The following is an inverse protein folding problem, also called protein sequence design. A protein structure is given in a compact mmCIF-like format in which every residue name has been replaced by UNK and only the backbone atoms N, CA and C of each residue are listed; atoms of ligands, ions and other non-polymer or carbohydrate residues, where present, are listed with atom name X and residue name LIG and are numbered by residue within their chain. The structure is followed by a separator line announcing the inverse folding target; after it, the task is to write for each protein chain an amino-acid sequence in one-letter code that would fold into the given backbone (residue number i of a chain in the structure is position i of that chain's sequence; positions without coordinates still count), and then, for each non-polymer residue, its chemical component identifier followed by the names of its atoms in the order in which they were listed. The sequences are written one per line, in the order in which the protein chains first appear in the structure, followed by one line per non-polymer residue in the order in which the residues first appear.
data_IF_750568464413
#
_entry.id   IF_750568464413
#
_cell.length_a   1.000
_cell.length_b   1.000
_cell.length_c   1.000
_cell.angle_alpha   90.00
_cell.angle_beta   90.00
_cell.angle_gamma   90.00
#
_symmetry.space_group_name_H-M   'P 1'
#
loop_
_entity.id
_entity.type
_entity.pdbx_description
1 polymer ?
#
# COMPACT_ATOMS: atom_id res chain seq x y z
N UNK A 1 -16.16 4.13 -5.14
CA UNK A 1 -16.11 2.95 -4.63
C UNK A 1 -15.01 1.94 -5.54
N UNK A 2 -15.52 1.44 -6.63
CA UNK A 2 -14.58 0.47 -7.39
C UNK A 2 -13.48 0.85 -6.98
N UNK A 3 -13.07 2.13 -7.63
CA UNK A 3 -11.38 2.22 -8.06
C UNK A 3 -10.61 2.28 -7.34
N UNK A 4 -11.25 2.73 -5.66
CA UNK A 4 -10.35 3.04 -4.88
C UNK A 4 -9.81 1.41 -4.06
N UNK A 5 -11.46 0.57 -3.77
CA UNK A 5 -11.53 -0.49 -3.49
C UNK A 5 -10.49 -1.32 -4.61
N UNK A 6 -10.79 -1.51 -5.27
CA UNK A 6 -9.96 -1.96 -6.96
C UNK A 6 -8.77 -2.36 -6.83
N UNK A 7 -7.84 -1.19 -6.46
CA UNK A 7 -6.06 -0.75 -6.28
C UNK A 7 -6.25 -1.78 -5.10
N UNK A 8 -7.00 -1.23 -3.89
CA UNK A 8 -6.25 -1.77 -2.63
C UNK A 8 -6.94 -3.64 -2.35
N UNK A 9 -8.42 -4.05 -3.01
CA UNK A 9 -7.94 -5.60 -3.20
C UNK A 9 -7.18 -6.32 -4.22
N UNK A 10 -5.91 -5.91 -4.50
CA UNK A 10 -4.68 -6.40 -5.24
C UNK A 10 -3.72 -6.20 -3.97
N UNK A 11 -3.79 -5.50 -2.98
CA UNK A 11 -2.36 -5.23 -2.24
C UNK A 11 -2.33 -6.21 -1.16
N UNK A 12 -1.30 -6.56 -0.75
CA UNK A 12 -0.42 -8.16 0.10
C UNK A 12 0.16 -6.79 1.22
N UNK A 13 -0.19 -7.92 2.33
CA UNK A 13 0.57 -7.15 3.54
C UNK A 13 2.12 -7.48 3.08
N UNK A 14 3.16 -6.21 3.45
CA UNK A 14 4.68 -6.66 3.58
C UNK A 14 5.34 -7.54 3.75
N UNK A 15 5.16 -8.24 4.97
CA UNK A 15 5.46 -9.50 4.58
C UNK A 15 5.45 -10.44 4.55
N UNK A 16 4.20 -10.57 4.15
CA UNK A 16 3.50 -11.69 3.11
C UNK A 16 4.24 -11.59 1.94
N UNK A 17 4.15 -10.24 1.15
CA UNK A 17 4.87 -10.30 0.24
C UNK A 17 6.46 -10.68 -0.28
N UNK A 18 7.12 -10.44 0.95
CA UNK A 18 8.64 -10.69 1.42
C UNK A 18 8.78 -12.44 1.52
N UNK A 19 8.18 -12.55 2.49
CA UNK A 19 8.15 -14.58 2.12
C UNK A 19 7.88 -14.92 1.05
N UNK A 20 6.37 -14.74 0.39
CA UNK A 20 6.25 -14.94 -1.09
C UNK A 20 8.05 -14.91 -2.19
N UNK A 21 8.12 -14.09 -2.12
CA UNK A 21 9.45 -13.62 -2.58
C UNK A 21 10.93 -14.62 -2.33
N UNK A 22 11.02 -14.66 -1.08
CA UNK A 22 11.88 -16.22 -0.36
C UNK A 22 11.55 -17.71 -0.81
N UNK A 23 9.81 -17.45 -0.27
CA UNK A 23 9.44 -18.85 -0.99
C UNK A 23 9.42 -19.47 -2.69
N UNK A 24 9.94 -18.66 -3.54
CA UNK A 24 10.21 -18.68 -4.82
C UNK A 24 11.34 -18.69 -4.97
N UNK A 25 12.50 -19.00 -4.13
CA UNK A 25 13.67 -19.02 -4.37
C UNK A 25 14.48 -18.39 -4.22
N UNK A 26 14.07 -16.83 -3.83
CA UNK A 26 15.12 -15.88 -4.26
C UNK A 26 15.73 -15.40 -2.69
N UNK A 27 17.34 -15.30 -2.91
CA UNK A 27 17.67 -15.20 -1.29
C UNK A 27 18.13 -13.74 -1.05
N UNK A 28 19.11 -12.99 -0.46
CA UNK A 28 19.01 -11.98 0.25
C UNK A 28 17.76 -10.70 -0.11
N UNK A 29 16.81 -10.99 0.34
CA UNK A 29 15.66 -10.61 -0.11
C UNK A 29 15.37 -9.20 1.14
N UNK A 30 15.77 -8.10 0.24
CA UNK A 30 15.49 -6.72 1.34
C UNK A 30 14.41 -5.90 0.81
N UNK A 31 14.12 -5.11 1.63
CA UNK A 31 13.00 -3.49 0.61
C UNK A 31 14.43 -2.57 0.86
N UNK A 32 14.60 -1.80 -0.57
CA UNK A 32 15.84 -1.11 -0.63
C UNK A 32 14.83 0.37 -0.88
N UNK A 33 13.99 0.40 -0.89
CA UNK A 33 12.91 1.61 -0.30
C UNK A 33 11.68 1.34 -0.72
N UNK A 34 11.29 2.48 0.41
CA UNK A 34 9.55 2.35 0.99
C UNK A 34 9.18 3.52 1.16
N UNK A 35 7.86 4.05 0.34
CA UNK A 35 7.25 5.43 -0.08
C UNK A 35 5.57 5.00 0.62
N UNK A 36 5.54 5.77 1.64
CA UNK A 36 4.10 6.19 1.67
C UNK A 36 3.26 6.45 1.35
N UNK A 37 2.06 6.12 1.02
CA UNK A 37 1.00 6.68 0.24
C UNK A 37 0.89 8.36 0.39
N UNK A 38 1.24 9.38 -0.14
CA UNK A 38 0.67 10.67 0.26
C UNK A 38 -0.28 10.83 0.74
N UNK A 39 -0.56 11.14 2.45
CA UNK A 39 -1.87 11.25 3.05
C UNK A 39 -2.26 13.04 2.59
N UNK A 40 -1.79 13.49 1.55
CA UNK A 40 -1.66 15.08 0.78
C UNK A 40 -3.03 14.82 0.14
N UNK A 41 -2.48 13.63 -1.14
CA UNK A 41 -3.31 13.08 -2.09
C UNK A 41 -4.96 12.86 -1.60
N UNK A 42 -5.26 12.11 -0.28
CA UNK A 42 -6.06 12.03 0.02
C UNK A 42 -7.15 13.01 0.88
N UNK A 43 -6.12 14.09 1.10
CA UNK A 43 -6.88 15.42 1.69
C UNK A 43 -7.40 16.13 0.97
N UNK A 44 -6.47 16.45 0.42
CA UNK A 44 -7.11 17.48 -0.72
C UNK A 44 -7.79 16.87 -2.57
N UNK A 45 -7.69 15.53 -2.66
CA UNK A 45 -8.46 15.35 -3.96
C UNK A 45 -9.88 14.90 -3.68
N UNK A 46 -11.08 15.89 -4.49
CA UNK A 46 -11.81 16.06 -4.78
C UNK A 46 -13.01 14.38 -4.71
N UNK A 47 -12.74 14.04 -5.02
CA UNK A 47 -13.24 12.45 -4.98
C UNK A 47 -12.81 11.35 -3.84
N UNK A 48 -11.55 11.76 -3.18
CA UNK A 48 -11.19 11.55 -1.81
C UNK A 48 -12.32 12.18 -0.71
N UNK A 49 -12.48 13.42 -0.87
CA UNK A 49 -13.24 14.20 -0.13
C UNK A 49 -14.99 13.20 -0.19
N UNK A 50 -15.28 13.40 -1.55
CA UNK A 50 -16.62 13.01 -1.41
C UNK A 50 -16.68 11.50 -1.10
N UNK A 51 -15.62 10.35 -1.45
CA UNK A 51 -15.68 8.88 -0.78
C UNK A 51 -15.35 8.76 0.83
N UNK A 52 -14.85 9.91 1.35
CA UNK A 52 -14.93 10.02 2.91
C UNK A 52 -16.47 10.14 3.74
N UNK A 53 -16.73 11.49 2.52
CA UNK A 53 -18.28 11.91 2.69
C UNK A 53 -19.36 10.47 2.98
N UNK A 54 -19.25 9.69 2.09
CA UNK A 54 -20.60 9.18 1.48
C UNK A 54 -19.69 7.42 2.43
N UNK A 55 -18.38 7.80 3.01
CA UNK A 55 -18.57 6.43 3.77
C UNK A 55 -18.39 6.28 5.52
N UNK A 56 -18.57 7.56 5.75
CA UNK A 56 -18.81 8.22 7.61
C UNK A 56 -17.17 7.67 7.95
N UNK A 57 -16.25 8.25 6.75
CA UNK A 57 -14.94 7.83 7.04
C UNK A 57 -14.22 9.26 7.54
N UNK A 58 -13.99 9.42 8.88
CA UNK A 58 -13.64 10.56 9.31
C UNK A 58 -11.70 10.80 8.61
N UNK A 59 -11.75 11.72 8.91
CA UNK A 59 -10.57 12.57 8.62
C UNK A 59 -9.10 11.79 9.04
N UNK A 60 -9.44 11.52 9.99
CA UNK A 60 -8.21 10.87 10.93
C UNK A 60 -8.29 9.69 10.64
N UNK A 61 -9.29 9.18 10.27
CA UNK A 61 -9.18 7.03 10.04
C UNK A 61 -8.75 7.29 8.83
N UNK A 62 -9.23 7.81 7.83
CA UNK A 62 -8.63 8.28 6.32
C UNK A 62 -6.77 8.50 6.32
N UNK A 63 -6.56 8.95 7.26
CA UNK A 63 -5.41 9.44 7.60
C UNK A 63 -4.47 8.07 8.21
N UNK A 64 -5.30 7.48 9.01
CA UNK A 64 -4.59 6.45 9.48
C UNK A 64 -4.07 5.37 8.22
N UNK A 65 -5.12 4.83 7.33
CA UNK A 65 -5.21 4.46 6.30
C UNK A 65 -4.29 4.50 5.22
N UNK A 66 -4.13 5.75 4.91
CA UNK A 66 -3.36 6.24 3.77
C UNK A 66 -1.77 6.11 4.40
N UNK A 67 -1.38 6.25 5.67
CA UNK A 67 -0.06 6.02 6.08
C UNK A 67 0.18 4.37 6.52
N UNK A 68 -0.96 3.42 6.05
CA UNK A 68 -0.77 1.96 6.58
C UNK A 68 -0.55 1.82 4.77
N UNK A 69 -0.44 2.39 3.75
CA UNK A 69 -0.62 1.95 2.49
C UNK A 69 0.77 2.61 1.92
N UNK A 70 2.13 1.82 1.90
CA UNK A 70 3.54 1.69 1.52
C UNK A 70 3.19 0.92 0.06
N UNK A 71 4.12 2.27 -0.60
CA UNK A 71 4.71 1.57 -2.32
C UNK A 71 6.20 1.06 -1.85
N UNK A 72 6.67 -0.39 -1.54
CA UNK A 72 7.70 -0.79 -1.39
C UNK A 72 8.67 -1.36 -3.13
N UNK A 73 10.27 -0.99 -2.43
CA UNK A 73 10.61 -1.62 -3.67
C UNK A 73 11.94 -2.63 -3.23
N UNK A 74 11.47 -3.99 -3.93
CA UNK A 74 12.34 -5.06 -3.41
C UNK A 74 13.40 -5.79 -4.34
N UNK A 75 14.60 -5.90 -2.97
CA UNK A 75 15.54 -6.31 -4.12
C UNK A 75 15.55 -8.03 -3.69
N UNK A 76 15.94 -8.78 -4.24
CA UNK A 76 16.32 -10.14 -4.62
C UNK A 76 17.30 -11.11 -5.54
N UNK A 77 17.72 -11.75 -4.71
CA UNK A 77 18.93 -12.99 -5.96
C UNK A 77 18.53 -14.01 -5.96
N UNK A 78 18.16 -14.58 -7.40
CA UNK A 78 18.07 -16.01 -7.61
C UNK A 78 19.23 -16.63 -7.74
N UNK A 79 19.70 -17.85 -6.62
CA UNK A 79 20.90 -18.52 -7.22
C UNK A 79 20.49 -19.53 -8.79
N UNK A 80 22.02 -19.65 -9.17
CA UNK A 80 21.90 -20.25 -10.43
C UNK A 80 21.02 -22.00 -10.12
#
# INVERSE_FOLDING_TARGET
MQAYIGCLSGAVMKDKYIELIKDAGFQDVKIVEETCFPIDFVVNDLTAKAIMKESNITVKNAKNLASSVASIKVYGVKPQ
#
